data_IF_390678598653
#
_entry.id   IF_390678598653
#
_cell.length_a   1.000
_cell.length_b   1.000
_cell.length_c   1.000
_cell.angle_alpha   90.00
_cell.angle_beta   90.00
_cell.angle_gamma   90.00
#
_symmetry.space_group_name_H-M   'P 1'
#
loop_
_entity.id
_entity.type
_entity.pdbx_description
1 polymer ?
#
# COMPACT_ATOMS: atom_id res chain seq x y z
N UNK A 1 14.14 -12.73 13.31
CA UNK A 1 13.65 -12.99 12.31
C UNK A 1 12.31 -13.71 12.48
N UNK A 2 11.86 -14.48 13.44
CA UNK A 2 11.01 -15.36 14.31
C UNK A 2 9.70 -14.70 14.36
N UNK A 3 9.43 -13.41 14.41
CA UNK A 3 8.18 -12.92 14.81
C UNK A 3 6.73 -12.40 13.66
N UNK A 4 7.63 -12.77 12.06
CA UNK A 4 6.70 -12.52 10.86
C UNK A 4 5.71 -13.64 10.91
N UNK A 5 6.24 -15.05 11.41
CA UNK A 5 5.49 -16.30 11.01
C UNK A 5 4.35 -16.45 12.56
N UNK A 6 4.23 -15.61 13.45
CA UNK A 6 3.35 -16.08 14.33
C UNK A 6 1.90 -15.45 13.87
N UNK A 7 2.08 -14.20 13.13
CA UNK A 7 1.01 -13.64 12.26
C UNK A 7 0.13 -14.18 11.21
N UNK A 8 0.84 -15.05 10.89
CA UNK A 8 0.53 -16.24 9.72
C UNK A 8 -0.44 -17.25 9.58
N UNK A 9 -0.04 -17.95 11.03
CA UNK A 9 -0.90 -18.72 11.31
C UNK A 9 -2.16 -18.55 12.18
N UNK A 10 -2.94 -17.12 12.49
CA UNK A 10 -3.80 -17.09 13.10
C UNK A 10 -5.22 -16.97 11.91
N UNK A 11 -4.60 -16.76 10.29
CA UNK A 11 -5.69 -16.39 9.58
C UNK A 11 -5.96 -17.45 9.01
N UNK A 12 -5.92 -18.71 9.21
CA UNK A 12 -5.94 -19.48 8.11
C UNK A 12 -7.70 -20.45 8.31
N UNK A 13 -8.29 -20.38 9.44
CA UNK A 13 -9.20 -21.06 9.39
C UNK A 13 -10.28 -21.16 9.11
N UNK A 14 -10.70 -20.37 8.08
CA UNK A 14 -12.25 -20.73 7.24
C UNK A 14 -12.26 -19.93 5.74
N UNK A 15 -12.15 -21.11 5.06
CA UNK A 15 -12.12 -21.48 3.45
C UNK A 15 -13.38 -20.69 2.74
N UNK A 16 -13.04 -19.53 1.91
CA UNK A 16 -14.23 -19.34 0.91
C UNK A 16 -14.60 -17.69 1.32
N UNK A 17 -14.64 -16.88 2.08
CA UNK A 17 -15.00 -15.25 2.28
C UNK A 17 -14.02 -14.91 2.78
N UNK A 18 -13.15 -15.41 3.50
CA UNK A 18 -11.78 -15.14 4.29
C UNK A 18 -10.75 -14.75 3.65
N UNK A 19 -10.12 -15.34 2.20
CA UNK A 19 -9.45 -14.68 1.50
C UNK A 19 -9.55 -13.41 0.78
N UNK A 20 -10.27 -13.07 0.51
CA UNK A 20 -10.87 -11.24 0.04
C UNK A 20 -10.63 -10.50 1.16
N UNK A 21 -10.59 -10.62 2.47
CA UNK A 21 -10.24 -9.72 3.54
C UNK A 21 -8.25 -10.03 3.57
N UNK A 22 -7.87 -11.28 3.34
CA UNK A 22 -6.22 -10.94 3.95
C UNK A 22 -5.56 -10.50 2.78
N UNK A 23 -6.36 -10.64 1.42
CA UNK A 23 -5.62 -10.14 0.20
C UNK A 23 -5.04 -8.92 0.30
N UNK A 24 -5.78 -8.06 0.24
CA UNK A 24 -5.24 -6.44 0.80
C UNK A 24 -4.45 -6.44 2.00
N UNK A 25 -4.35 -6.40 3.06
CA UNK A 25 -3.08 -7.19 4.34
C UNK A 25 -2.10 -8.13 3.67
N UNK A 26 -2.16 -8.45 2.83
CA UNK A 26 -0.87 -9.17 1.94
C UNK A 26 -0.26 -8.23 1.59
N UNK A 27 -0.83 -7.42 0.36
CA UNK A 27 -0.46 -6.79 -0.97
C UNK A 27 0.51 -5.44 -0.03
N UNK A 28 -0.04 -5.16 0.68
CA UNK A 28 0.52 -3.57 2.11
C UNK A 28 1.39 -4.35 2.28
N UNK A 29 1.20 -5.53 2.69
CA UNK A 29 2.79 -5.92 3.54
C UNK A 29 3.79 -6.24 2.70
N UNK A 30 3.60 -7.08 0.99
CA UNK A 30 4.50 -7.34 0.26
C UNK A 30 4.87 -5.64 0.33
N UNK A 31 4.16 -4.82 -0.34
CA UNK A 31 4.73 -3.19 -0.49
C UNK A 31 5.72 -2.65 0.06
N UNK A 32 5.71 -2.85 1.47
CA UNK A 32 6.60 -2.40 2.43
C UNK A 32 7.70 -2.89 2.65
N UNK A 33 7.55 -4.30 2.14
CA UNK A 33 8.30 -5.26 2.09
C UNK A 33 9.81 -4.86 1.06
N UNK A 34 9.03 -4.52 -0.38
CA UNK A 34 9.56 -4.00 -1.31
C UNK A 34 10.14 -2.69 -0.90
N UNK A 35 9.76 -2.09 -0.33
CA UNK A 35 9.97 -0.48 -0.14
C UNK A 35 11.41 -0.61 1.00
N UNK A 36 11.18 -1.56 2.07
CA UNK A 36 12.47 -2.24 2.74
C UNK A 36 14.08 -2.68 2.01
N UNK A 37 13.53 -3.23 0.78
CA UNK A 37 14.60 -3.82 -0.25
C UNK A 37 15.27 -2.74 -0.96
N UNK A 38 14.09 -1.46 -1.14
CA UNK A 38 15.34 -0.45 -2.51
C UNK A 38 15.05 0.53 -1.81
N UNK A 39 14.51 0.83 -0.65
CA UNK A 39 15.27 2.35 0.03
C UNK A 39 14.79 3.29 0.09
N UNK A 40 14.27 3.44 -1.17
CA UNK A 40 13.89 4.73 -1.84
C UNK A 40 12.55 4.66 -2.49
N UNK A 41 11.83 5.67 -1.22
CA UNK A 41 10.06 5.78 -1.61
C UNK A 41 9.42 5.91 -3.32
N UNK A 42 10.11 6.92 -4.49
CA UNK A 42 10.23 6.87 -5.05
C UNK A 42 10.14 6.05 -6.04
N UNK A 43 11.40 5.42 -5.55
CA UNK A 43 11.55 4.20 -6.21
C UNK A 43 10.29 2.93 -6.36
N UNK A 44 10.14 2.77 -5.07
CA UNK A 44 9.19 1.75 -4.79
C UNK A 44 7.49 1.94 -5.52
N UNK A 45 7.33 3.47 -5.08
CA UNK A 45 5.89 3.66 -5.55
C UNK A 45 5.63 3.68 -7.20
N UNK A 46 6.90 3.99 -8.09
CA UNK A 46 7.29 4.09 -9.61
C UNK A 46 6.69 2.22 -9.94
N UNK A 47 7.54 1.39 -9.03
CA UNK A 47 7.45 0.27 -8.96
C UNK A 47 5.63 -0.41 -9.25
N UNK A 48 5.22 0.08 -8.37
CA UNK A 48 3.75 0.12 -8.20
C UNK A 48 2.90 0.57 -9.31
N UNK A 49 3.35 1.32 -9.57
CA UNK A 49 2.52 2.38 -11.20
C UNK A 49 3.10 1.46 -12.33
N UNK A 50 4.38 0.41 -12.56
CA UNK A 50 4.30 -0.22 -13.83
C UNK A 50 3.40 -1.28 -13.58
N UNK A 51 3.02 -1.66 -12.58
CA UNK A 51 2.16 -2.82 -12.48
C UNK A 51 1.33 -2.73 -13.60
N UNK A 52 0.54 -1.41 -13.59
CA UNK A 52 -1.09 -1.05 -14.46
C UNK A 52 -0.73 -0.41 -15.08
N UNK A 53 0.59 1.04 -15.65
CA UNK A 53 0.78 1.20 -16.32
C UNK A 53 1.64 0.53 -17.56
N UNK A 54 2.34 -0.63 -17.34
CA UNK A 54 3.22 -1.07 -18.17
C UNK A 54 4.49 -0.91 -17.73
N UNK A 55 5.74 -1.47 -18.23
CA UNK A 55 6.56 -0.86 -17.79
C UNK A 55 7.47 0.27 -18.76
N UNK A 56 6.98 0.54 -20.30
CA UNK A 56 7.65 1.46 -21.04
C UNK A 56 6.49 2.43 -20.68
N UNK A 57 5.32 3.15 -20.16
CA UNK A 57 4.84 3.97 -19.87
C UNK A 57 5.03 4.77 -18.89
N UNK A 58 5.40 3.91 -17.45
CA UNK A 58 5.41 4.33 -16.43
C UNK A 58 5.98 5.83 -16.13
N UNK A 59 6.93 5.60 -16.67
CA UNK A 59 8.24 7.15 -16.43
C UNK A 59 7.46 8.19 -16.78
N UNK A 60 6.35 7.83 -17.68
CA UNK A 60 6.28 9.01 -18.58
C UNK A 60 4.80 9.59 -17.85
N UNK A 61 4.56 8.74 -16.86
CA UNK A 61 2.77 9.01 -15.77
C UNK A 61 3.60 10.14 -14.44
N UNK A 62 2.97 11.33 -14.21
CA UNK A 62 3.00 12.02 -13.62
C UNK A 62 2.16 11.35 -12.52
N UNK A 63 2.66 10.88 -10.93
CA UNK A 63 2.22 10.55 -10.22
C UNK A 63 1.55 11.49 -9.11
N UNK A 64 1.64 12.06 -8.92
CA UNK A 64 0.71 12.98 -8.43
C UNK A 64 -0.81 13.59 -8.93
N UNK A 65 -0.40 13.96 -10.55
CA UNK A 65 -1.60 13.84 -11.01
C UNK A 65 -2.35 12.62 -10.98
N UNK A 66 -1.84 11.59 -11.79
CA UNK A 66 -2.30 10.13 -11.08
C UNK A 66 -3.50 9.98 -10.34
N UNK A 67 -2.38 10.27 -8.79
CA UNK A 67 -3.56 10.33 -7.15
C UNK A 67 -4.13 11.33 -7.18
N UNK A 68 -3.83 12.61 -7.65
CA UNK A 68 -5.15 13.86 -7.78
C UNK A 68 -6.57 13.18 -8.38
N UNK A 69 -6.05 12.79 -9.83
CA UNK A 69 -7.44 11.72 -10.82
C UNK A 69 -7.61 10.93 -9.80
N UNK A 70 -7.03 10.06 -9.00
CA UNK A 70 -7.54 8.61 -8.58
C UNK A 70 -9.13 9.15 -7.07
N UNK A 71 -8.34 10.17 -6.63
CA UNK A 71 -9.15 11.12 -5.49
C UNK A 71 -10.36 11.98 -6.41
N UNK A 72 -10.12 12.45 -6.96
CA UNK A 72 -11.18 13.15 -8.12
C UNK A 72 -12.32 12.60 -9.12
N UNK A 73 -11.98 10.80 -8.84
CA UNK A 73 -12.57 10.61 -10.19
C UNK A 73 -13.69 9.92 -9.35
N UNK A 74 -14.63 9.93 -8.96
CA UNK A 74 -16.08 9.80 -8.99
C UNK A 74 -16.76 9.52 -10.38
N UNK A 75 -15.52 9.97 -11.53
CA UNK A 75 -16.02 10.43 -12.80
C UNK A 75 -15.74 9.22 -13.67
N UNK A 76 -14.32 8.43 -12.99
CA UNK A 76 -14.39 6.38 -13.82
C UNK A 76 -15.39 5.56 -13.13
N UNK A 77 -16.61 6.08 -13.11
CA UNK A 77 -17.58 5.52 -12.08
C UNK A 77 -18.22 4.52 -12.67
N UNK A 78 -17.85 4.26 -14.19
CA UNK A 78 -18.96 2.98 -14.82
C UNK A 78 -17.98 1.70 -15.44
N UNK A 79 -17.11 2.10 -15.71
CA UNK A 79 -15.68 0.74 -15.82
C UNK A 79 -14.72 0.55 -15.24
N UNK A 80 -14.39 1.38 -14.13
CA UNK A 80 -13.60 1.25 -13.41
C UNK A 80 -14.21 0.69 -11.66
N UNK A 81 -15.39 1.61 -11.40
CA UNK A 81 -16.16 1.06 -10.25
C UNK A 81 -16.50 -0.79 -10.36
N UNK A 82 -16.53 -1.19 -11.44
CA UNK A 82 -17.11 -2.37 -12.34
C UNK A 82 -15.99 -3.59 -11.73
N UNK A 83 -14.61 -2.77 -12.46
CA UNK A 83 -13.27 -3.29 -12.11
C UNK A 83 -13.09 -3.14 -10.60
N UNK A 84 -13.14 -2.41 -10.01
CA UNK A 84 -13.29 -2.33 -8.55
C UNK A 84 -14.09 -3.48 -7.56
N UNK A 85 -15.12 -3.45 -7.79
CA UNK A 85 -16.24 -4.15 -7.50
C UNK A 85 -16.08 -5.54 -7.45
N UNK A 86 -15.48 -6.20 -8.86
CA UNK A 86 -15.03 -7.55 -9.44
C UNK A 86 -13.48 -7.77 -8.87
N UNK A 87 -12.97 -6.31 -8.66
CA UNK A 87 -11.21 -6.69 -8.09
C UNK A 87 -11.03 -7.12 -7.18
N UNK A 88 -10.42 -8.33 -6.59
CA UNK A 88 -10.27 -8.77 -5.45
C UNK A 88 -8.87 -8.41 -4.67
N UNK A 89 -8.35 -6.76 -5.50
CA UNK A 89 -7.45 -6.27 -4.80
C UNK A 89 -7.24 -4.79 -4.23
N UNK A 90 -6.63 -4.09 -4.01
CA UNK A 90 -7.16 -2.74 -3.43
C UNK A 90 -6.68 -2.18 -4.94
N UNK A 91 -7.33 -1.22 -5.34
CA UNK A 91 -6.52 0.17 -6.59
C UNK A 91 -4.87 0.36 -5.54
N UNK A 92 -4.38 0.70 -6.83
CA UNK A 92 -2.35 0.99 -6.95
C UNK A 92 -2.75 2.37 -6.39
N UNK A 93 -3.45 3.03 -6.33
CA UNK A 93 -3.40 4.35 -5.78
C UNK A 93 -3.79 4.24 -4.11
N UNK A 94 -4.32 3.64 -3.55
CA UNK A 94 -4.75 3.23 -2.16
C UNK A 94 -3.49 2.35 -2.00
N UNK A 95 -2.81 1.65 -2.54
CA UNK A 95 -1.76 1.23 -2.32
C UNK A 95 -0.22 2.08 -1.95
N UNK A 96 -0.47 3.03 -2.90
CA UNK A 96 1.09 3.92 -3.48
C UNK A 96 0.49 4.93 -1.58
N UNK A 97 -0.93 5.44 -1.11
CA UNK A 97 -1.07 5.93 -0.43
C UNK A 97 -0.56 5.09 0.75
N UNK A 98 -0.89 3.90 1.21
CA UNK A 98 -0.58 3.13 2.31
C UNK A 98 1.17 2.65 2.17
N UNK A 99 1.79 2.85 1.16
CA UNK A 99 3.22 2.89 1.57
C UNK A 99 3.66 4.25 2.01
N UNK A 100 3.21 5.05 1.63
CA UNK A 100 4.02 6.50 1.67
C UNK A 100 3.55 7.01 3.35
N UNK A 101 2.05 6.23 3.65
CA UNK A 101 2.37 6.34 5.37
C UNK A 101 3.30 5.67 5.75
N UNK A 102 3.18 4.45 5.42
CA UNK A 102 4.37 3.35 5.97
C UNK A 102 5.44 3.75 5.83
N UNK A 103 6.49 4.83 4.88
CA UNK A 103 7.32 5.34 4.67
C UNK A 103 7.24 6.99 6.30
N UNK A 104 6.55 7.27 6.38
CA UNK A 104 6.12 7.94 7.35
C UNK A 104 5.64 7.80 8.93
N UNK A 105 6.48 6.68 9.27
CA UNK A 105 5.96 5.81 10.22
C UNK A 105 7.02 5.55 11.22
N UNK A 106 7.29 5.68 12.34
CA UNK A 106 8.03 5.30 13.28
C UNK A 106 8.77 4.08 13.03
N UNK A 107 7.86 3.00 12.92
CA UNK A 107 8.46 1.36 12.59
C UNK A 107 9.28 1.54 11.61
N UNK A 108 9.26 2.06 10.47
CA UNK A 108 9.88 2.36 8.99
C UNK A 108 11.35 2.82 9.55
N UNK A 109 11.41 3.34 10.35
CA UNK A 109 12.85 4.32 10.74
C UNK A 109 13.61 2.94 11.50
N UNK A 110 12.53 2.82 12.62
CA UNK A 110 13.37 1.97 13.08
C UNK A 110 13.87 0.39 12.20
N UNK A 111 12.76 -0.18 11.64
CA UNK A 111 13.26 -1.19 10.95
C UNK A 111 14.35 -1.12 9.76
N UNK A 112 14.87 0.41 9.50
CA UNK A 112 15.55 0.44 8.40
C UNK A 112 17.07 1.12 9.52
N UNK A 113 17.13 1.52 10.52
CA UNK A 113 17.92 1.55 11.49
C UNK A 113 18.06 3.62 10.88
N UNK A 114 17.30 4.58 10.61
CA UNK A 114 17.59 5.58 10.21
C UNK A 114 16.99 6.19 11.82
N UNK A 115 17.65 7.48 11.62
CA UNK A 115 17.29 8.12 12.74
C UNK A 115 15.59 8.64 12.66
N UNK A 116 15.01 9.06 13.96
CA UNK A 116 13.97 9.44 13.57
C UNK A 116 13.90 11.02 13.28
N UNK A 117 13.51 11.98 12.05
CA UNK A 117 13.58 13.33 11.83
C UNK A 117 12.90 14.11 12.93
N UNK A 118 13.60 15.09 13.73
CA UNK A 118 13.34 15.65 14.59
C UNK A 118 12.11 16.70 14.24
N UNK A 119 12.69 16.94 13.46
CA UNK A 119 11.32 18.15 13.10
C UNK A 119 9.50 17.16 12.01
N UNK A 120 10.08 16.71 12.65
CA UNK A 120 8.32 15.28 11.65
C UNK A 120 7.57 14.64 12.76
N UNK A 121 6.22 14.58 12.99
CA UNK A 121 5.77 13.86 14.09
C UNK A 121 5.36 12.47 13.04
N UNK A 122 5.96 11.38 12.89
CA UNK A 122 5.92 10.35 12.45
C UNK A 122 4.65 9.65 13.13
N UNK A 123 4.40 8.74 12.41
CA UNK A 123 2.80 7.97 12.75
C UNK A 123 3.51 7.00 13.54
N UNK A 124 2.53 6.85 14.56
CA UNK A 124 3.02 5.53 15.85
C UNK A 124 2.13 4.47 15.01
N UNK A 125 2.12 2.83 15.82
CA UNK A 125 1.93 1.51 14.84
C UNK A 125 0.38 1.73 14.92
N UNK A 126 -0.08 2.04 15.82
CA UNK A 126 -1.36 2.00 15.63
C UNK A 126 -2.31 3.05 15.04
N UNK A 127 -1.84 4.04 14.50
CA UNK A 127 -2.33 5.28 13.63
C UNK A 127 -1.39 4.71 12.36
N UNK A 128 -0.89 4.13 11.79
CA UNK A 128 -0.69 3.54 10.67
C UNK A 128 -1.46 2.55 10.52
N UNK A 129 -1.70 1.50 11.07
CA UNK A 129 -2.49 0.57 11.32
C UNK A 129 -3.97 1.23 11.21
N UNK A 130 -4.68 1.88 11.60
CA UNK A 130 -6.24 2.77 11.37
C UNK A 130 -5.74 3.44 10.56
N UNK A 131 -4.86 4.27 9.75
CA UNK A 131 -5.19 4.66 8.95
C UNK A 131 -4.76 4.57 7.20
N UNK A 132 -3.87 3.12 7.24
CA UNK A 132 -4.12 2.01 6.04
C UNK A 132 -5.43 1.42 6.12
N UNK A 133 -5.74 0.65 7.24
CA UNK A 133 -7.20 0.13 7.03
C UNK A 133 -8.28 1.40 6.51
N UNK A 134 -8.27 2.41 6.83
CA UNK A 134 -9.09 3.19 6.25
C UNK A 134 -9.02 3.19 4.62
N UNK A 135 -7.84 3.08 4.32
CA UNK A 135 -7.54 3.44 2.42
C UNK A 135 -8.14 2.43 1.66
N UNK A 136 -7.44 1.13 2.36
CA UNK A 136 -7.43 -0.29 1.45
C UNK A 136 -9.00 -1.14 2.10
N UNK A 137 -9.75 -0.34 2.48
CA UNK A 137 -11.02 -1.60 2.55
C UNK A 137 -11.72 -1.23 0.90
N UNK A 138 -12.18 -2.35 0.85
CA UNK A 138 -13.29 -2.16 -0.42
C UNK A 138 -14.26 -1.47 -0.36
#
# INVERSE_FOLDING_TARGET
MRHAWLYWRAAQSHRGRAVDGLVAPFQVTADRAGLLCCGDIAVAERALLRLVTGLADADRVDLEDYLRKSRSSEEFHSLGMMNELLASHPAISRRIEALRLFAHSEIYYDLTGRPHPEDQLLLTREELDRRVNEIVKP
#
